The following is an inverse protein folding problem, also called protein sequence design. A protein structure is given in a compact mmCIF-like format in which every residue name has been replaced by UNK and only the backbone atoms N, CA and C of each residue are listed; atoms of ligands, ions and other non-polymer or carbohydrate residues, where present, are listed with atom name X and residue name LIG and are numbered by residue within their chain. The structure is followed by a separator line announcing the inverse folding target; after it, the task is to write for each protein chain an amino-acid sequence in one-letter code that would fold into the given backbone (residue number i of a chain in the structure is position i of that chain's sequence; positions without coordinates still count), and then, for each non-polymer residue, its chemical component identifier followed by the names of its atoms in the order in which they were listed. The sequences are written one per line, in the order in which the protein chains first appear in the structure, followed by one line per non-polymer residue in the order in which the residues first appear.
data_IF_266190508982
#
_entry.id   IF_266190508982
#
_cell.length_a   1.000
_cell.length_b   1.000
_cell.length_c   1.000
_cell.angle_alpha   90.00
_cell.angle_beta   90.00
_cell.angle_gamma   90.00
#
_symmetry.space_group_name_H-M   'P 1'
#
loop_
_entity.id
_entity.type
_entity.pdbx_description
1 polymer ?
#
# COMPACT_ATOMS: atom_id res chain seq x y z
N UNK A 1 7.55 0.79 19.72
CA UNK A 1 8.26 1.28 18.18
C UNK A 1 7.91 0.19 17.22
N UNK A 2 7.41 -0.78 17.01
CA UNK A 2 7.34 -2.13 16.18
C UNK A 2 6.00 -1.27 15.55
N UNK A 3 5.08 -0.91 15.65
CA UNK A 3 3.84 -0.78 15.10
C UNK A 3 4.12 0.77 14.29
N UNK A 4 5.04 1.74 14.93
CA UNK A 4 5.61 2.68 14.12
C UNK A 4 5.62 2.62 13.29
N UNK A 5 7.04 1.38 13.06
CA UNK A 5 7.84 0.66 12.13
C UNK A 5 7.36 0.20 11.16
N UNK A 6 6.08 -0.73 11.41
CA UNK A 6 5.19 -1.44 10.62
C UNK A 6 4.13 0.01 9.81
N UNK A 7 3.64 1.04 10.40
CA UNK A 7 2.91 1.80 9.91
C UNK A 7 3.64 2.94 8.85
N UNK A 8 5.58 2.86 9.17
CA UNK A 8 6.22 3.68 8.09
C UNK A 8 6.57 2.66 6.85
N UNK A 9 6.68 1.69 7.22
CA UNK A 9 6.69 0.34 6.27
C UNK A 9 5.44 0.51 5.13
N UNK A 10 4.40 0.21 5.44
CA UNK A 10 3.04 0.13 5.59
C UNK A 10 2.60 1.46 3.67
N UNK A 11 3.22 2.71 4.73
CA UNK A 11 3.16 3.90 4.02
C UNK A 11 3.84 3.86 2.74
N UNK A 12 5.13 3.77 2.91
CA UNK A 12 6.05 3.71 1.95
C UNK A 12 5.60 2.83 0.65
N UNK A 13 5.74 1.96 1.25
CA UNK A 13 5.54 0.39 0.24
C UNK A 13 4.07 0.82 -0.35
N UNK A 14 2.97 1.35 0.12
CA UNK A 14 1.94 1.60 -0.24
C UNK A 14 1.66 2.63 -1.37
N UNK A 15 2.29 3.57 -1.07
CA UNK A 15 2.77 5.07 -1.88
C UNK A 15 3.47 4.24 -3.20
N UNK A 16 4.72 3.65 -3.04
CA UNK A 16 5.30 3.31 -3.99
C UNK A 16 4.62 2.31 -5.24
N UNK A 17 4.01 1.26 -4.16
CA UNK A 17 3.05 0.65 -5.47
C UNK A 17 1.60 1.21 -5.89
N UNK A 18 1.56 2.07 -5.61
CA UNK A 18 0.37 3.02 -5.74
C UNK A 18 0.73 4.04 -7.10
N UNK A 19 2.24 4.54 -6.96
CA UNK A 19 3.12 5.34 -8.35
C UNK A 19 2.85 4.07 -9.18
N UNK A 20 3.73 3.29 -8.70
CA UNK A 20 3.52 1.80 -9.98
C UNK A 20 2.73 2.08 -10.87
N UNK A 21 0.95 1.46 -10.03
CA UNK A 21 -0.42 1.33 -10.55
C UNK A 21 -1.27 2.77 -11.27
N UNK A 22 -0.46 3.12 -10.64
CA UNK A 22 -1.53 5.35 -11.14
C UNK A 22 -0.29 5.32 -12.71
N UNK A 23 0.88 4.67 -12.77
CA UNK A 23 1.52 4.94 -14.22
C UNK A 23 0.89 3.93 -15.11
N UNK A 24 0.87 2.84 -14.64
CA UNK A 24 0.13 1.28 -15.43
C UNK A 24 -1.26 1.62 -16.23
N UNK A 25 -2.25 2.21 -15.17
CA UNK A 25 -3.30 2.86 -15.67
C UNK A 25 -3.21 3.92 -16.53
N UNK A 26 -2.34 5.00 -16.17
CA UNK A 26 -2.17 6.14 -17.01
C UNK A 26 -1.25 5.85 -18.55
N UNK A 27 -0.64 4.30 -18.81
CA UNK A 27 -0.33 3.78 -19.86
C UNK A 27 -1.41 3.15 -20.75
N UNK A 28 -2.61 2.13 -19.86
CA UNK A 28 -3.76 1.52 -20.24
C UNK A 28 -4.52 2.62 -20.49
N UNK A 29 -5.09 3.75 -20.05
CA UNK A 29 -5.90 4.48 -20.55
C UNK A 29 -5.39 5.51 -22.09
N UNK A 30 -4.44 5.99 -22.31
CA UNK A 30 -3.65 5.95 -22.95
C UNK A 30 -3.96 5.34 -24.09
N UNK A 31 -3.72 4.01 -24.18
CA UNK A 31 -3.40 2.98 -25.20
C UNK A 31 -5.26 2.78 -25.19
N UNK A 32 -5.81 2.97 -24.37
CA UNK A 32 -7.51 2.60 -24.44
C UNK A 32 -8.69 3.20 -25.24
N UNK A 33 -8.30 4.63 -24.59
CA UNK A 33 -8.85 5.74 -24.91
C UNK A 33 -8.27 6.73 -25.35
N UNK A 34 -6.96 6.84 -25.47
CA UNK A 34 -6.31 8.09 -26.36
C UNK A 34 -6.53 9.19 -25.53
N UNK A 35 -6.19 9.35 -24.00
CA UNK A 35 -6.63 10.37 -22.98
C UNK A 35 -5.69 9.69 -21.79
N UNK A 36 -4.97 10.59 -21.29
CA UNK A 36 -4.34 10.40 -20.11
C UNK A 36 -5.03 10.05 -18.72
N UNK A 37 -5.74 9.44 -18.32
CA UNK A 37 -6.35 8.82 -17.86
C UNK A 37 -5.70 8.39 -16.13
N UNK A 38 -5.38 8.94 -15.17
CA UNK A 38 -4.42 9.13 -14.20
C UNK A 38 -5.45 9.24 -12.87
N UNK A 39 -5.50 7.88 -11.81
CA UNK A 39 -5.55 8.65 -10.68
C UNK A 39 -4.91 9.01 -9.75
N UNK A 40 -4.98 10.31 -9.90
CA UNK A 40 -4.03 11.45 -8.90
C UNK A 40 -3.95 11.17 -7.45
N UNK A 41 -4.78 11.05 -6.91
CA UNK A 41 -5.33 10.12 -5.29
C UNK A 41 -4.99 8.88 -4.87
N UNK A 42 -4.66 8.30 -6.05
CA UNK A 42 -3.94 6.88 -5.99
C UNK A 42 -3.24 6.38 -5.27
N UNK A 43 -2.03 7.00 -4.93
CA UNK A 43 -0.49 6.78 -4.94
C UNK A 43 -1.42 7.17 -2.95
N UNK A 44 -1.80 8.42 -2.76
CA UNK A 44 -2.14 8.73 -0.98
C UNK A 44 -3.16 7.29 -0.89
N UNK A 45 -3.99 6.76 -1.31
CA UNK A 45 -5.35 6.00 -1.00
C UNK A 45 -4.26 4.47 -0.65
N UNK A 46 -3.49 4.15 -1.26
CA UNK A 46 -2.62 3.28 -1.58
C UNK A 46 -1.72 2.99 -0.38
N UNK A 47 -0.91 4.18 -0.11
CA UNK A 47 -0.28 4.70 0.92
C UNK A 47 -1.36 4.20 2.27
N UNK A 48 -2.19 4.83 2.52
CA UNK A 48 -3.08 4.68 3.37
C UNK A 48 -3.81 3.33 3.85
N UNK A 49 -4.26 2.76 2.83
CA UNK A 49 -4.26 1.16 2.80
C UNK A 49 -3.24 0.09 3.60
N UNK A 50 -1.96 0.39 2.42
CA UNK A 50 -0.81 0.28 2.92
C UNK A 50 -0.37 -0.30 4.67
N UNK A 51 -0.50 1.41 5.15
CA UNK A 51 -0.56 1.43 6.54
C UNK A 51 -1.28 0.73 7.73
N UNK A 52 -2.49 0.63 7.28
CA UNK A 52 -3.40 -0.37 7.72
C UNK A 52 -3.24 -1.76 7.37
N UNK A 53 -2.95 -2.30 6.51
CA UNK A 53 -2.89 -3.89 6.32
C UNK A 53 -1.09 -3.81 6.61
N UNK A 54 -0.41 -3.40 7.24
CA UNK A 54 1.00 -3.17 7.71
C UNK A 54 0.67 -3.44 9.22
N UNK A 55 -0.37 -2.72 9.81
CA UNK A 55 -0.74 -2.65 11.37
C UNK A 55 -1.61 -4.21 11.85
N UNK A 56 -2.24 -4.72 10.76
CA UNK A 56 -3.38 -5.71 11.12
C UNK A 56 -2.38 -6.99 10.89
N UNK A 57 -0.99 -7.25 9.98
CA UNK A 57 -0.30 -8.06 9.83
C UNK A 57 0.41 -8.24 10.95
N UNK A 58 1.05 -7.12 11.19
CA UNK A 58 1.65 -7.13 13.11
C UNK A 58 0.58 -7.71 14.08
N UNK A 59 -0.36 -6.87 14.09
CA UNK A 59 -1.24 -7.49 15.37
C UNK A 59 -1.51 -9.02 14.92
N UNK A 60 -1.48 -9.62 13.94
CA UNK A 60 -1.72 -11.08 13.53
C UNK A 60 -0.70 -11.75 14.01
N UNK A 61 0.20 -11.04 13.65
CA UNK A 61 1.63 -11.96 14.32
C UNK A 61 1.87 -11.62 15.74
N UNK A 62 1.46 -10.75 16.28
CA UNK A 62 2.09 -10.83 17.62
C UNK A 62 0.59 -11.93 18.56
N UNK A 63 -0.16 -12.42 18.00
CA UNK A 63 -1.74 -12.87 18.35
C UNK A 63 -1.13 -14.92 18.08
N UNK A 64 -0.47 -14.93 17.09
CA UNK A 64 0.30 -16.62 16.54
C UNK A 64 1.59 -16.90 17.37
N UNK A 65 1.84 -16.45 18.52
CA UNK A 65 3.62 -16.18 19.02
C UNK A 65 3.03 -17.08 20.69
N UNK A 66 2.39 -18.03 20.37
CA UNK A 66 1.98 -19.00 21.80
C UNK A 66 3.18 -19.35 21.97
N UNK A 67 4.28 -19.08 23.29
CA UNK A 67 4.91 -19.80 23.73
C UNK A 67 4.75 -21.20 23.94
N UNK A 68 4.88 -22.04 23.28
CA UNK A 68 5.39 -23.57 23.28
C UNK A 68 6.30 -23.91 24.63
N UNK A 69 5.90 -23.95 25.87
CA UNK A 69 7.08 -24.51 26.84
C UNK A 69 8.05 -25.68 26.63
#
# INVERSE_FOLDING_TARGET
MRTLVAVVIGLVAGFFAGIVIDQIIGVIGLLTTGDLGGFRYLPLVLAVVGAVVAVLIERRMQRGGTPRR
#
